data_IF_507505628877
#
_entry.id   IF_507505628877
#
_cell.length_a   1.000
_cell.length_b   1.000
_cell.length_c   1.000
_cell.angle_alpha   90.00
_cell.angle_beta   90.00
_cell.angle_gamma   90.00
#
_symmetry.space_group_name_H-M   'P 1'
#
loop_
_entity.id
_entity.type
_entity.pdbx_description
1 polymer ?
#
# COMPACT_ATOMS: atom_id res chain seq x y z
N UNK A 1 -6.63 10.00 -12.49
CA UNK A 1 -5.54 9.38 -12.60
C UNK A 1 -5.55 8.35 -11.47
N UNK A 2 -5.24 6.97 -11.41
CA UNK A 2 -5.32 6.03 -9.99
C UNK A 2 -4.08 6.08 -9.64
N UNK A 3 -3.67 6.80 -8.66
CA UNK A 3 -2.58 6.87 -7.94
C UNK A 3 -2.48 7.25 -6.15
N UNK A 4 -1.03 6.98 -5.40
CA UNK A 4 -0.86 6.68 -4.52
C UNK A 4 -0.69 7.76 -4.11
N UNK A 5 -1.37 8.68 -3.08
CA UNK A 5 -0.86 10.20 -2.77
C UNK A 5 -0.17 9.96 -1.19
N UNK A 6 -0.16 9.29 -0.12
CA UNK A 6 -0.10 9.08 0.96
C UNK A 6 0.17 7.30 1.32
N UNK A 7 1.05 7.01 2.41
CA UNK A 7 1.13 6.13 2.94
C UNK A 7 1.63 6.29 4.28
N UNK A 8 0.75 5.42 5.32
CA UNK A 8 0.98 5.56 6.59
C UNK A 8 1.40 4.46 6.98
N UNK A 9 2.88 4.21 7.19
CA UNK A 9 3.04 3.14 7.95
C UNK A 9 2.86 3.06 9.57
N UNK A 10 1.81 1.71 10.16
CA UNK A 10 1.25 1.98 11.77
C UNK A 10 1.95 0.84 12.21
N UNK A 11 1.94 -0.44 11.20
CA UNK A 11 2.48 -1.70 11.79
C UNK A 11 4.01 -2.06 11.35
N UNK A 12 5.81 -2.33 12.13
CA UNK A 12 6.65 -2.35 11.90
C UNK A 12 7.16 -3.50 12.45
N UNK A 13 7.27 -5.32 12.35
CA UNK A 13 8.03 -5.95 13.13
C UNK A 13 8.66 -6.30 12.12
N UNK A 14 9.32 -7.38 12.37
CA UNK A 14 10.59 -8.47 11.97
C UNK A 14 10.50 -8.33 10.44
N UNK A 15 8.90 -8.90 10.17
CA UNK A 15 9.07 -9.81 9.01
C UNK A 15 7.60 -9.10 8.16
N UNK A 16 6.90 -8.11 8.83
CA UNK A 16 5.69 -7.62 8.60
C UNK A 16 5.93 -6.38 8.77
N UNK A 17 5.41 -5.09 7.60
CA UNK A 17 4.98 -4.40 8.23
C UNK A 17 3.94 -3.39 7.07
N UNK A 18 3.07 -2.89 7.81
CA UNK A 18 1.85 -2.03 6.87
C UNK A 18 0.77 -0.86 7.35
N UNK A 19 0.07 -0.60 7.09
CA UNK A 19 -0.75 0.35 7.87
C UNK A 19 -2.05 0.62 6.18
N UNK A 20 -2.14 2.47 6.21
CA UNK A 20 -2.84 2.82 5.53
C UNK A 20 -2.32 3.08 4.02
N UNK A 21 -2.66 3.16 2.88
CA UNK A 21 -2.35 4.02 1.87
C UNK A 21 -3.66 4.76 1.58
N UNK A 22 -3.58 6.51 0.93
CA UNK A 22 -4.35 6.98 0.67
C UNK A 22 -4.45 7.30 -0.91
N UNK A 23 -5.31 6.83 -1.49
CA UNK A 23 -5.12 6.69 -3.19
C UNK A 23 -6.28 7.09 -3.55
N UNK A 24 -6.27 7.79 -4.75
CA UNK A 24 -7.26 8.35 -5.35
C UNK A 24 -7.62 7.37 -6.93
N UNK A 25 -8.92 7.43 -7.02
CA UNK A 25 -9.45 6.46 -7.71
C UNK A 25 -10.60 6.66 -8.44
N UNK A 26 -10.88 6.89 -9.49
CA UNK A 26 -12.07 7.60 -10.21
C UNK A 26 -12.45 9.05 -10.03
N UNK A 27 -11.23 9.73 -9.19
CA UNK A 27 -11.63 11.47 -8.89
C UNK A 27 -11.73 11.15 -7.12
N UNK A 28 -12.50 10.30 -6.49
CA UNK A 28 -12.37 9.77 -5.51
C UNK A 28 -11.25 9.21 -4.60
N UNK A 29 -10.96 9.96 -3.48
CA UNK A 29 -10.03 9.89 -2.01
C UNK A 29 -10.31 8.67 -1.66
N UNK A 30 -9.88 7.45 -1.60
CA UNK A 30 -9.74 6.16 -0.56
C UNK A 30 -9.02 6.21 0.22
N UNK A 31 -8.97 4.98 1.62
CA UNK A 31 -8.19 4.61 2.35
C UNK A 31 -7.88 3.61 2.30
N UNK A 32 -7.04 2.73 1.71
CA UNK A 32 -7.15 1.24 1.70
C UNK A 32 -5.87 0.58 2.71
N UNK A 33 -6.59 -0.37 3.35
CA UNK A 33 -5.47 -1.32 4.45
C UNK A 33 -4.24 -2.03 3.75
N UNK A 34 -2.95 -1.73 3.64
CA UNK A 34 -2.20 -2.92 3.51
C UNK A 34 -1.24 -3.39 4.04
N UNK A 35 -0.75 -4.71 3.79
CA UNK A 35 0.60 -5.23 4.55
C UNK A 35 1.87 -5.70 3.56
N UNK A 36 3.04 -5.80 3.80
CA UNK A 36 4.05 -6.31 3.27
C UNK A 36 4.57 -7.30 4.21
N UNK A 37 4.69 -8.26 3.42
CA UNK A 37 6.08 -9.40 4.17
C UNK A 37 6.91 -9.53 3.42
N UNK A 38 7.70 -9.55 4.38
CA UNK A 38 9.45 -10.15 3.92
C UNK A 38 9.23 -11.41 3.53
N UNK A 39 9.71 -12.07 2.50
CA UNK A 39 10.07 -13.68 2.33
C UNK A 39 11.22 -14.11 1.82
N UNK A 40 12.21 -14.19 2.30
CA UNK A 40 13.41 -13.82 2.08
C UNK A 40 14.44 -12.84 0.90
N UNK A 41 14.71 -12.66 0.16
CA UNK A 41 15.12 -11.22 -0.56
C UNK A 41 13.89 -10.93 -1.43
N UNK A 42 12.49 -11.41 -1.29
CA UNK A 42 11.42 -10.48 -2.23
C UNK A 42 10.11 -10.20 -0.85
N UNK A 43 9.68 -9.20 -1.40
CA UNK A 43 9.03 -8.61 -0.91
C UNK A 43 7.52 -9.03 -1.51
N UNK A 44 6.62 -8.75 -0.64
CA UNK A 44 5.26 -9.63 -1.27
C UNK A 44 3.89 -8.27 -0.31
N UNK A 45 3.19 -7.71 -1.18
CA UNK A 45 2.52 -6.77 -0.73
C UNK A 45 0.98 -7.47 -0.96
N UNK A 46 -0.05 -6.86 -0.08
CA UNK A 46 -1.06 -7.64 -0.12
C UNK A 46 -1.98 -5.95 0.50
N UNK A 47 -3.30 -5.88 -0.74
CA UNK A 47 -4.14 -4.95 -0.26
C UNK A 47 -5.26 -4.99 0.82
N UNK A 48 -5.69 -4.84 1.89
CA UNK A 48 -6.81 -5.85 2.40
C UNK A 48 -8.17 -4.99 1.89
N UNK A 49 -9.07 -5.90 2.42
CA UNK A 49 -10.47 -5.56 2.20
C UNK A 49 -10.63 -5.84 0.83
N UNK A 50 -10.34 -6.42 0.10
CA UNK A 50 -9.89 -7.22 -1.34
C UNK A 50 -11.76 -7.95 -1.35
N UNK A 51 -12.55 -7.47 -2.20
CA UNK A 51 -14.08 -7.85 -2.58
C UNK A 51 -14.88 -8.16 -1.14
N UNK A 52 -14.71 -7.46 0.22
CA UNK A 52 -15.69 -7.39 0.99
C UNK A 52 -16.04 -6.14 1.18
N UNK A 53 -17.65 -5.67 0.62
CA UNK A 53 -18.60 -5.07 0.41
C UNK A 53 -18.35 -3.81 0.04
N UNK A 54 -17.78 -2.88 0.02
CA UNK A 54 -17.47 -1.52 0.08
C UNK A 54 -15.92 -0.56 -0.11
N UNK A 55 -15.01 -0.85 -0.45
CA UNK A 55 -14.05 -0.09 -1.19
C UNK A 55 -13.11 -0.39 -2.18
N UNK A 56 -12.76 -1.32 -2.68
CA UNK A 56 -11.62 -1.77 -3.82
C UNK A 56 -12.16 -3.12 -4.59
N UNK A 57 -12.16 -2.39 -5.82
CA UNK A 57 -12.37 -4.11 -6.97
C UNK A 57 -10.96 -4.77 -7.04
N UNK A 58 -11.44 -5.95 -7.37
CA UNK A 58 -9.88 -6.73 -7.18
C UNK A 58 -8.81 -6.32 -8.44
N UNK A 59 -9.53 -5.96 -9.29
CA UNK A 59 -8.47 -5.21 -10.74
C UNK A 59 -7.77 -4.09 -10.07
N UNK A 60 -8.60 -3.07 -9.22
CA UNK A 60 -7.73 -2.06 -8.64
C UNK A 60 -6.91 -2.16 -7.30
N UNK A 61 -7.17 -3.66 -6.48
CA UNK A 61 -6.66 -3.69 -5.58
C UNK A 61 -5.25 -4.20 -5.63
N UNK A 62 -5.00 -5.15 -7.08
CA UNK A 62 -3.71 -5.49 -8.18
C UNK A 62 -3.05 -4.77 -8.70
N UNK A 63 -3.91 -3.11 -8.91
CA UNK A 63 -2.74 -2.56 -9.86
C UNK A 63 -1.87 -1.63 -8.32
N UNK A 64 -2.90 -1.81 -7.32
CA UNK A 64 -2.28 -0.91 -5.94
C UNK A 64 -1.11 -1.82 -5.35
N UNK A 65 -1.20 -3.06 -5.34
CA UNK A 65 -0.36 -4.20 -5.05
C UNK A 65 0.88 -3.36 -5.44
N UNK A 66 0.91 -3.52 -7.16
CA UNK A 66 2.22 -3.41 -7.46
C UNK A 66 2.52 -1.73 -7.32
N UNK A 67 2.05 -1.01 -7.52
CA UNK A 67 2.34 0.32 -7.04
C UNK A 67 3.36 0.64 -6.03
N UNK A 68 2.90 0.11 -5.09
CA UNK A 68 3.08 -0.12 -3.29
C UNK A 68 4.40 -0.59 -3.42
N UNK A 69 4.64 -2.30 -4.16
CA UNK A 69 5.83 -2.79 -4.23
C UNK A 69 6.42 -1.73 -4.81
N UNK A 70 6.65 -1.21 -6.27
CA UNK A 70 7.84 -0.56 -6.72
C UNK A 70 8.20 0.29 -5.87
N UNK A 71 7.05 1.66 -5.21
CA UNK A 71 7.54 2.30 -4.14
C UNK A 71 7.98 2.21 -3.06
N UNK A 72 7.80 0.98 -2.82
CA UNK A 72 8.75 0.50 -1.27
C UNK A 72 10.16 0.12 -2.00
N UNK A 73 10.15 -0.75 -3.12
CA UNK A 73 11.30 -0.99 -3.90
C UNK A 73 12.21 0.27 -4.38
N UNK A 74 11.72 1.09 -4.83
CA UNK A 74 12.71 2.38 -5.56
C UNK A 74 13.57 2.89 -4.17
N UNK A 75 12.58 3.09 -3.15
CA UNK A 75 12.54 4.01 -2.09
C UNK A 75 13.37 3.60 -0.68
N UNK A 76 13.43 2.37 -0.49
CA UNK A 76 13.84 1.78 0.98
C UNK A 76 13.09 1.83 2.00
N UNK A 77 11.59 2.71 1.56
CA UNK A 77 11.28 3.61 2.51
C UNK A 77 10.72 3.45 3.68
N UNK A 78 10.09 2.02 3.70
CA UNK A 78 8.65 2.06 4.42
C UNK A 78 8.83 0.38 5.84
N UNK A 79 10.07 0.25 6.31
CA UNK A 79 10.49 -0.32 7.47
C UNK A 79 10.19 1.06 8.70
N UNK A 80 9.39 1.78 8.51
CA UNK A 80 9.55 2.48 9.66
C UNK A 80 8.53 2.96 9.95
N UNK A 81 7.99 2.84 11.39
CA UNK A 81 6.44 3.67 11.27
C UNK A 81 6.49 5.16 11.21
N UNK A 82 5.35 5.88 10.43
CA UNK A 82 5.42 7.31 10.12
C UNK A 82 4.53 7.42 8.86
N UNK A 83 4.57 8.40 8.63
CA UNK A 83 3.10 9.05 7.71
C UNK A 83 4.65 9.52 6.48
N UNK A 84 4.43 9.13 5.18
CA UNK A 84 4.98 9.03 4.22
C UNK A 84 4.24 10.28 2.97
N UNK A 85 4.57 11.36 2.22
CA UNK A 85 3.48 11.95 0.93
C UNK A 85 4.36 11.51 0.44
N UNK A 86 3.70 11.06 -0.96
CA UNK A 86 3.92 10.56 -2.14
C UNK A 86 3.94 11.34 -3.47
N UNK A 87 5.08 12.16 -3.55
CA UNK A 87 4.95 13.28 -4.72
C UNK A 87 5.30 12.62 -6.00
N UNK A 88 4.61 12.86 -6.78
CA UNK A 88 4.24 12.62 -8.14
C UNK A 88 6.03 13.08 -8.93
#
# INVERSE_FOLDING_TARGET
MDMIKKVSIRLCQSFIFGGLAIVEVAGEEICIDFDVATSGPKLIVVVGGRGKANKVEESVAAHFEKELLELISKHNVLQQIGDYLISA
#
